data_IF_465590425161
#
_entry.id   IF_465590425161
#
_cell.length_a   1.000
_cell.length_b   1.000
_cell.length_c   1.000
_cell.angle_alpha   90.00
_cell.angle_beta   90.00
_cell.angle_gamma   90.00
#
_symmetry.space_group_name_H-M   'P 1'
#
loop_
_entity.id
_entity.type
_entity.pdbx_description
1 polymer ?
#
# COMPACT_ATOMS: atom_id res chain seq x y z
N UNK A 1 30.14 -35.69 24.94
CA UNK A 1 31.17 -34.35 25.18
C UNK A 1 32.09 -35.18 26.22
N UNK A 2 33.64 -34.22 26.16
CA UNK A 2 34.71 -34.61 27.32
C UNK A 2 34.98 -33.52 27.57
N UNK A 3 35.74 -33.46 29.16
CA UNK A 3 36.58 -32.61 29.73
C UNK A 3 37.21 -32.97 30.88
N UNK A 4 38.16 -32.04 31.20
CA UNK A 4 39.18 -32.18 32.61
C UNK A 4 39.20 -30.99 32.93
N UNK A 5 39.32 -30.99 34.33
CA UNK A 5 39.50 -29.57 34.99
C UNK A 5 40.58 -29.94 36.25
N UNK A 6 41.72 -29.67 36.31
CA UNK A 6 42.74 -31.53 37.51
C UNK A 6 42.72 -29.84 38.78
N UNK A 7 42.26 -28.79 38.72
CA UNK A 7 41.52 -28.03 40.28
C UNK A 7 40.49 -28.72 41.37
N UNK A 8 39.65 -29.63 40.62
CA UNK A 8 38.72 -30.17 40.89
C UNK A 8 39.77 -32.16 41.66
N UNK A 9 40.85 -31.90 41.44
CA UNK A 9 41.92 -33.10 42.38
C UNK A 9 42.44 -34.18 40.99
N UNK A 10 41.56 -33.89 39.96
CA UNK A 10 41.85 -34.89 39.41
C UNK A 10 42.10 -34.65 37.60
N UNK A 11 42.86 -34.85 37.30
CA UNK A 11 43.23 -34.38 35.68
C UNK A 11 42.31 -35.54 34.67
N UNK A 12 42.21 -36.77 35.30
CA UNK A 12 41.03 -38.05 34.01
C UNK A 12 39.60 -37.23 33.75
N UNK A 13 40.24 -37.43 32.31
CA UNK A 13 38.64 -36.54 31.75
C UNK A 13 37.52 -37.58 31.96
N UNK A 14 36.22 -36.64 31.84
CA UNK A 14 34.97 -37.01 32.37
C UNK A 14 34.55 -37.15 31.19
N UNK A 15 33.62 -37.79 30.29
CA UNK A 15 32.87 -37.80 29.55
C UNK A 15 31.44 -38.58 29.93
N UNK A 16 30.60 -38.16 28.31
CA UNK A 16 28.85 -38.46 28.78
C UNK A 16 28.86 -39.94 27.70
N UNK A 17 28.09 -40.75 28.11
CA UNK A 17 28.20 -41.51 28.13
C UNK A 17 27.29 -42.64 28.00
N UNK A 18 26.49 -43.07 27.08
CA UNK A 18 26.51 -43.81 25.77
C UNK A 18 26.89 -42.37 24.49
N UNK A 19 27.28 -42.49 23.14
CA UNK A 19 27.15 -41.57 22.25
C UNK A 19 25.93 -41.59 22.18
N UNK A 20 25.59 -40.38 21.63
CA UNK A 20 24.09 -40.02 21.04
C UNK A 20 24.02 -39.83 19.76
N UNK A 21 23.43 -39.94 18.73
CA UNK A 21 23.05 -38.87 17.55
C UNK A 21 22.58 -37.76 17.46
N UNK A 22 23.17 -36.72 17.11
CA UNK A 22 22.38 -34.99 16.84
C UNK A 22 22.36 -34.54 15.14
N UNK A 23 21.32 -34.24 14.80
CA UNK A 23 21.04 -34.18 13.82
C UNK A 23 20.75 -32.30 13.73
N UNK A 24 20.96 -31.26 12.64
CA UNK A 24 20.64 -30.15 12.49
C UNK A 24 19.36 -30.17 12.62
N UNK A 25 19.27 -28.80 13.75
CA UNK A 25 17.86 -28.61 14.20
C UNK A 25 17.19 -29.52 15.07
N UNK A 26 18.11 -30.08 15.93
CA UNK A 26 17.80 -30.60 17.18
C UNK A 26 18.06 -30.74 18.08
N UNK A 27 17.44 -30.15 19.99
CA UNK A 27 18.25 -30.80 20.69
C UNK A 27 18.09 -31.90 21.39
N UNK A 28 19.45 -32.51 21.74
CA UNK A 28 19.43 -33.86 22.50
C UNK A 28 19.87 -33.59 24.22
N UNK A 29 19.32 -33.92 24.94
CA UNK A 29 19.48 -34.08 26.46
C UNK A 29 20.94 -35.23 26.09
N UNK A 30 21.75 -35.06 26.74
CA UNK A 30 22.81 -35.75 27.02
C UNK A 30 23.12 -36.78 28.10
N UNK A 31 23.18 -38.33 27.71
CA UNK A 31 23.39 -39.03 28.83
C UNK A 31 24.71 -39.30 30.05
N UNK A 32 24.64 -39.28 30.99
CA UNK A 32 25.53 -39.45 31.66
C UNK A 32 26.12 -37.96 31.86
N UNK A 33 25.66 -37.56 31.82
CA UNK A 33 26.45 -35.87 32.03
C UNK A 33 26.31 -34.69 32.97
N UNK A 34 25.86 -35.24 34.15
CA UNK A 34 25.89 -35.00 35.76
C UNK A 34 27.29 -35.53 35.95
N UNK A 35 27.99 -34.78 36.64
CA UNK A 35 29.13 -34.79 37.57
C UNK A 35 29.34 -33.63 38.77
N UNK A 36 29.10 -34.53 40.05
CA UNK A 36 29.75 -33.94 41.16
C UNK A 36 31.39 -34.06 41.43
N UNK A 37 32.03 -32.43 42.34
CA UNK A 37 33.44 -32.93 42.62
C UNK A 37 33.79 -32.21 43.82
N UNK A 38 33.88 -32.98 44.79
CA UNK A 38 33.99 -32.55 46.12
C UNK A 38 35.35 -32.10 46.47
N UNK A 39 36.20 -31.09 46.85
CA UNK A 39 37.26 -30.50 47.42
C UNK A 39 37.67 -29.40 48.20
N UNK A 40 38.65 -29.33 48.68
CA UNK A 40 39.29 -28.57 49.68
C UNK A 40 39.74 -27.69 49.12
N UNK A 41 39.63 -25.87 49.20
CA UNK A 41 40.44 -24.88 48.66
C UNK A 41 40.10 -23.91 49.58
N UNK A 42 40.90 -22.47 49.46
CA UNK A 42 40.54 -21.50 50.04
C UNK A 42 39.54 -20.30 48.74
N UNK A 43 38.95 -19.48 49.12
CA UNK A 43 37.55 -19.06 48.72
C UNK A 43 38.11 -18.34 47.39
N UNK A 44 39.65 -17.45 47.57
CA UNK A 44 40.24 -16.47 47.10
C UNK A 44 40.84 -17.84 45.75
N UNK A 45 40.95 -18.68 46.08
CA UNK A 45 41.69 -19.68 45.25
C UNK A 45 40.96 -20.41 44.38
N UNK A 46 39.61 -20.37 44.81
CA UNK A 46 38.21 -20.66 43.78
C UNK A 46 38.12 -19.63 42.98
N UNK A 47 37.81 -18.42 43.44
CA UNK A 47 37.87 -17.56 42.24
C UNK A 47 38.81 -16.76 41.55
N UNK A 48 40.19 -16.81 41.68
CA UNK A 48 41.12 -16.59 40.93
C UNK A 48 41.06 -17.97 39.89
N UNK A 49 41.12 -18.92 40.44
CA UNK A 49 41.37 -19.99 39.21
C UNK A 49 39.98 -19.92 38.21
N UNK A 50 38.36 -19.80 39.09
CA UNK A 50 37.68 -19.94 38.10
C UNK A 50 37.23 -18.47 36.96
N UNK A 51 37.88 -17.59 37.72
CA UNK A 51 38.42 -16.20 36.77
C UNK A 51 39.21 -16.40 35.54
N UNK A 52 40.86 -17.25 35.76
CA UNK A 52 41.78 -16.94 34.76
C UNK A 52 41.48 -18.55 34.04
N UNK A 53 41.10 -19.60 33.97
CA UNK A 53 41.00 -20.66 33.49
C UNK A 53 39.73 -21.42 33.24
N UNK A 54 38.90 -21.15 31.87
CA UNK A 54 38.02 -21.73 31.82
C UNK A 54 37.64 -23.18 31.74
N UNK A 55 36.58 -23.90 31.83
CA UNK A 55 36.21 -25.12 31.18
C UNK A 55 36.32 -25.42 29.92
N UNK A 56 37.49 -26.04 29.82
CA UNK A 56 37.26 -26.70 28.50
C UNK A 56 36.13 -27.44 27.90
N UNK A 57 35.75 -27.85 27.00
CA UNK A 57 34.48 -28.80 26.91
C UNK A 57 34.53 -29.14 25.35
N UNK A 58 35.39 -30.38 24.92
CA UNK A 58 35.31 -30.92 23.76
C UNK A 58 34.19 -32.13 23.22
N UNK A 59 33.78 -31.79 21.94
CA UNK A 59 32.71 -32.21 20.73
C UNK A 59 33.28 -33.38 20.24
N UNK A 60 33.33 -34.67 20.31
CA UNK A 60 33.80 -35.79 19.84
C UNK A 60 32.73 -36.41 19.05
N UNK A 61 32.84 -36.53 17.78
CA UNK A 61 32.44 -37.58 17.47
C UNK A 61 32.67 -39.09 17.51
N UNK A 62 32.20 -40.37 17.68
CA UNK A 62 32.01 -41.36 17.66
C UNK A 62 31.27 -42.04 16.75
N UNK A 63 32.08 -42.99 16.93
CA UNK A 63 31.78 -44.38 15.67
C UNK A 63 32.36 -45.69 16.25
N UNK A 64 31.42 -47.05 15.72
CA UNK A 64 32.08 -48.41 15.92
C UNK A 64 33.61 -48.90 15.05
N UNK A 65 33.31 -48.19 14.01
CA UNK A 65 34.32 -48.44 12.99
C UNK A 65 35.21 -47.40 12.93
N UNK A 66 35.15 -46.05 13.04
CA UNK A 66 36.42 -45.34 13.00
C UNK A 66 36.88 -44.80 14.10
N UNK A 67 37.63 -43.67 13.93
CA UNK A 67 38.93 -43.66 15.05
C UNK A 67 37.62 -41.63 15.66
N UNK A 68 37.52 -41.88 16.95
CA UNK A 68 36.59 -40.77 17.46
C UNK A 68 37.56 -39.51 16.91
N UNK A 69 36.72 -38.31 16.71
CA UNK A 69 37.41 -37.10 15.82
C UNK A 69 36.62 -36.58 16.26
N UNK A 70 37.55 -35.25 17.11
CA UNK A 70 37.39 -33.57 17.31
C UNK A 70 36.34 -32.79 16.65
N UNK A 71 35.36 -32.56 16.88
CA UNK A 71 34.57 -31.57 16.36
C UNK A 71 34.91 -29.93 16.21
N UNK A 72 34.93 -29.89 18.03
CA UNK A 72 34.78 -28.55 18.25
C UNK A 72 35.15 -28.36 19.68
N UNK A 73 35.55 -27.05 20.24
CA UNK A 73 35.37 -26.96 21.79
C UNK A 73 34.25 -25.76 22.18
N UNK A 74 33.91 -25.88 23.51
CA UNK A 74 33.29 -25.05 23.93
C UNK A 74 33.85 -24.29 25.38
N UNK A 75 33.97 -23.54 25.42
CA UNK A 75 34.83 -22.47 26.41
C UNK A 75 33.50 -22.06 27.72
N UNK A 76 33.98 -22.89 28.96
CA UNK A 76 32.61 -22.48 29.78
C UNK A 76 33.58 -21.38 30.38
N UNK A 77 33.01 -20.19 31.10
CA UNK A 77 33.77 -19.51 31.87
C UNK A 77 32.87 -19.64 33.70
N UNK A 78 33.64 -20.59 34.24
CA UNK A 78 33.01 -20.82 36.09
C UNK A 78 32.92 -19.71 36.65
N UNK A 79 33.49 -18.76 36.68
CA UNK A 79 33.17 -17.35 37.52
C UNK A 79 31.83 -17.10 37.31
N UNK A 80 30.90 -17.14 36.67
CA UNK A 80 29.91 -16.44 36.25
C UNK A 80 28.87 -17.00 37.21
N UNK A 81 29.50 -18.33 37.86
CA UNK A 81 28.33 -19.19 38.86
C UNK A 81 28.79 -17.62 40.14
N UNK A 82 29.81 -17.61 40.69
CA UNK A 82 30.04 -16.62 41.58
C UNK A 82 29.25 -15.18 41.90
N UNK A 83 28.71 -15.09 40.76
CA UNK A 83 27.82 -13.53 40.41
C UNK A 83 26.54 -13.98 40.91
N UNK A 84 25.89 -15.15 40.85
CA UNK A 84 25.01 -15.47 40.87
C UNK A 84 24.60 -15.46 42.23
N UNK A 85 23.15 -15.70 42.46
CA UNK A 85 22.30 -16.17 44.01
C UNK A 85 23.08 -16.67 44.78
N UNK A 86 23.22 -16.47 46.03
CA UNK A 86 23.64 -17.47 47.03
C UNK A 86 22.72 -17.89 48.06
N UNK A 87 22.11 -18.46 47.72
CA UNK A 87 21.45 -19.21 48.45
C UNK A 87 20.92 -20.46 49.50
N UNK A 88 20.80 -19.93 51.08
CA UNK A 88 20.98 -21.11 51.94
C UNK A 88 20.17 -22.59 52.01
N UNK A 89 20.83 -23.31 52.13
CA UNK A 89 20.08 -24.97 52.09
C UNK A 89 20.71 -25.37 53.64
N UNK A 90 20.61 -26.63 54.30
CA UNK A 90 20.80 -27.38 55.31
C UNK A 90 21.33 -28.44 54.47
N UNK A 91 23.17 -28.59 54.71
CA UNK A 91 23.67 -29.79 55.05
C UNK A 91 23.47 -31.17 55.13
N UNK A 92 23.92 -32.50 55.02
CA UNK A 92 23.39 -33.83 55.36
C UNK A 92 23.31 -33.65 57.06
N UNK A 93 24.35 -32.93 57.80
CA UNK A 93 24.91 -32.94 59.01
C UNK A 93 24.28 -31.94 60.15
N UNK A 94 22.90 -31.45 58.88
CA UNK A 94 22.77 -30.10 59.78
C UNK A 94 23.20 -28.98 60.11
N UNK A 95 24.51 -29.04 59.42
CA UNK A 95 24.71 -27.95 58.93
C UNK A 95 24.52 -26.60 57.71
N UNK A 96 25.05 -25.26 57.62
CA UNK A 96 24.02 -24.22 56.84
C UNK A 96 25.15 -24.31 55.79
N UNK A 97 24.56 -24.42 54.77
CA UNK A 97 25.51 -24.47 53.87
C UNK A 97 24.77 -23.72 52.50
N UNK A 98 25.56 -23.22 51.38
CA UNK A 98 25.20 -22.32 50.53
C UNK A 98 25.55 -22.82 49.29
N UNK A 99 24.92 -22.21 48.29
CA UNK A 99 24.25 -22.65 47.07
C UNK A 99 24.05 -21.61 46.07
N UNK A 100 24.86 -21.77 45.03
CA UNK A 100 24.86 -20.93 44.14
C UNK A 100 24.52 -22.24 42.41
N UNK A 101 23.68 -21.33 41.63
CA UNK A 101 23.73 -22.22 40.26
C UNK A 101 23.24 -21.38 39.59
N UNK A 102 24.12 -21.76 38.18
CA UNK A 102 24.04 -20.80 37.16
C UNK A 102 24.11 -21.91 35.69
N UNK A 103 23.38 -21.26 34.67
CA UNK A 103 23.01 -21.99 33.74
C UNK A 103 22.78 -20.83 32.30
N UNK A 104 23.82 -21.69 30.97
CA UNK A 104 23.65 -20.29 29.88
C UNK A 104 24.28 -21.66 28.51
N UNK A 105 24.03 -21.39 27.55
CA UNK A 105 23.73 -22.04 26.31
C UNK A 105 25.29 -21.37 25.62
N UNK A 106 26.46 -21.96 25.93
CA UNK A 106 27.60 -21.32 25.09
C UNK A 106 27.63 -22.10 23.56
N UNK A 107 28.81 -21.68 22.48
CA UNK A 107 28.90 -21.84 21.46
C UNK A 107 30.08 -23.02 21.30
N UNK A 108 30.11 -23.82 20.82
CA UNK A 108 30.75 -24.98 20.84
C UNK A 108 31.34 -24.38 19.07
N UNK A 109 33.18 -24.26 18.96
CA UNK A 109 33.58 -24.06 17.51
C UNK A 109 34.48 -24.67 17.13
N UNK A 110 34.64 -24.95 16.04
CA UNK A 110 35.33 -26.18 14.98
C UNK A 110 36.85 -26.02 15.81
N UNK A 111 37.63 -27.17 15.71
CA UNK A 111 38.66 -27.50 16.50
C UNK A 111 39.47 -27.34 15.37
N UNK A 112 39.08 -27.36 14.09
CA UNK A 112 40.24 -27.38 12.94
C UNK A 112 39.39 -26.27 11.52
N UNK A 113 40.35 -25.66 10.72
CA UNK A 113 39.50 -24.91 9.84
C UNK A 113 39.11 -23.66 10.65
N UNK A 114 38.23 -23.15 9.48
CA UNK A 114 37.23 -21.66 10.23
C UNK A 114 36.73 -21.65 11.35
N UNK A 115 36.64 -20.61 12.47
CA UNK A 115 36.36 -20.58 13.76
C UNK A 115 34.55 -20.26 13.73
N UNK A 116 33.53 -21.49 12.90
CA UNK A 116 32.65 -21.50 12.96
C UNK A 116 31.85 -22.37 14.32
N UNK A 117 30.77 -21.91 14.40
CA UNK A 117 29.62 -22.57 15.37
C UNK A 117 29.23 -23.66 15.04
N UNK A 118 29.53 -24.53 15.53
CA UNK A 118 29.24 -25.89 14.58
C UNK A 118 27.47 -26.66 15.77
N UNK A 119 27.65 -25.74 17.11
CA UNK A 119 26.15 -26.24 17.60
C UNK A 119 26.66 -25.36 19.08
N UNK A 120 25.80 -25.80 19.50
CA UNK A 120 25.32 -24.91 21.07
C UNK A 120 25.71 -26.11 22.16
N UNK A 121 26.06 -25.85 23.07
CA UNK A 121 26.00 -26.50 25.02
C UNK A 121 25.57 -25.88 25.76
N UNK A 122 23.69 -25.96 25.99
CA UNK A 122 23.43 -25.43 27.17
C UNK A 122 23.65 -26.37 28.08
N UNK A 123 24.10 -25.75 29.52
CA UNK A 123 25.04 -26.58 30.57
C UNK A 123 24.22 -25.72 31.61
N UNK A 124 24.92 -26.34 32.75
CA UNK A 124 24.10 -26.16 34.16
C UNK A 124 25.37 -26.19 34.82
N UNK A 125 25.55 -25.30 35.93
CA UNK A 125 26.65 -25.39 37.35
C UNK A 125 26.62 -25.01 38.45
N UNK A 126 26.57 -25.68 39.21
CA UNK A 126 25.70 -25.64 40.73
C UNK A 126 27.56 -25.62 41.35
N UNK A 127 27.35 -24.43 42.74
CA UNK A 127 28.65 -24.68 43.32
C UNK A 127 28.09 -24.40 45.46
N UNK A 128 28.50 -25.34 45.75
CA UNK A 128 28.29 -25.48 47.18
C UNK A 128 28.66 -25.53 48.19
N UNK A 129 29.23 -24.34 48.77
CA UNK A 129 30.23 -23.82 49.83
C UNK A 129 29.37 -24.70 51.07
N UNK A 130 30.09 -25.16 51.87
CA UNK A 130 29.89 -26.22 52.86
C UNK A 130 30.91 -25.38 54.07
N UNK A 131 31.43 -24.30 53.34
CA UNK A 131 32.30 -23.37 55.13
C UNK A 131 33.35 -24.15 55.13
N UNK A 132 33.61 -24.23 56.40
CA UNK A 132 35.10 -24.33 57.17
C UNK A 132 35.59 -25.73 57.20
N UNK A 133 36.84 -26.20 56.55
CA UNK A 133 36.89 -27.69 56.60
C UNK A 133 37.05 -28.27 58.13
N UNK A 134 36.18 -28.92 58.62
CA UNK A 134 35.76 -30.02 59.73
C UNK A 134 37.63 -30.49 59.48
N UNK A 135 38.28 -30.85 60.48
CA UNK A 135 39.61 -31.36 60.26
C UNK A 135 39.18 -33.06 60.62
N UNK A 136 38.95 -33.64 59.63
CA UNK A 136 38.35 -35.41 59.57
C UNK A 136 40.03 -35.88 59.78
N UNK A 137 40.48 -36.95 60.45
CA UNK A 137 41.66 -37.46 60.54
C UNK A 137 42.06 -37.66 58.86
N UNK A 138 43.13 -37.59 58.48
CA UNK A 138 43.79 -38.15 57.45
C UNK A 138 45.22 -38.98 58.37
N UNK A 139 44.66 -40.30 58.24
CA UNK A 139 45.81 -40.98 59.24
C UNK A 139 46.98 -41.58 58.36
N UNK A 140 47.92 -41.15 58.92
CA UNK A 140 49.31 -41.59 58.47
C UNK A 140 49.60 -42.42 59.13
N UNK A 141 49.84 -43.87 59.51
CA UNK A 141 49.90 -44.80 60.49
C UNK A 141 51.22 -44.80 60.33
N UNK A 142 52.25 -44.38 61.83
CA UNK A 142 53.55 -44.88 62.03
C UNK A 142 53.82 -45.07 62.74
N UNK A 143 54.75 -46.10 63.19
CA UNK A 143 54.93 -47.30 64.34
C UNK A 143 56.22 -47.21 65.32
N UNK A 144 56.35 -47.11 66.70
CA UNK A 144 57.58 -47.37 66.94
C UNK A 144 57.23 -48.06 68.63
N UNK A 145 57.92 -49.08 69.24
CA UNK A 145 58.07 -49.33 70.35
C UNK A 145 59.63 -49.54 70.36
N UNK A 146 60.33 -48.75 71.94
CA UNK A 146 61.70 -49.44 71.89
C UNK A 146 61.98 -48.97 73.35
N UNK A 147 61.51 -49.97 74.40
CA UNK A 147 63.14 -50.83 75.63
C UNK A 147 63.99 -49.95 76.15
N UNK A 148 64.00 -50.20 77.49
CA UNK A 148 65.22 -49.77 78.16
C UNK A 148 65.82 -50.94 79.38
N UNK A 149 66.88 -50.79 79.58
CA UNK A 149 67.40 -51.59 80.02
C UNK A 149 68.77 -51.27 81.52
N UNK A 150 68.58 -51.96 82.80
CA UNK A 150 69.65 -52.62 83.56
C UNK A 150 71.17 -52.02 83.23
N UNK A 151 72.05 -51.72 83.84
CA UNK A 151 72.71 -52.75 85.13
C UNK A 151 73.76 -52.55 86.30
N UNK A 152 74.00 -53.14 87.82
CA UNK A 152 74.64 -53.64 88.69
C UNK A 152 75.59 -52.79 89.46
N UNK A 153 76.37 -53.69 89.49
CA UNK A 153 77.30 -53.65 91.26
C UNK A 153 78.67 -54.21 91.68
N UNK A 154 79.61 -53.45 92.22
CA UNK A 154 80.31 -54.39 93.18
C UNK A 154 80.34 -53.59 94.68
N UNK A 155 80.72 -54.19 96.06
CA UNK A 155 81.80 -55.57 96.44
C UNK A 155 83.54 -54.92 96.25
N UNK A 156 84.42 -55.51 96.76
CA UNK A 156 84.23 -55.97 98.17
C UNK A 156 85.61 -55.59 99.18
N UNK A 157 85.88 -56.49 100.66
CA UNK A 157 86.79 -56.23 101.12
C UNK A 157 88.08 -57.39 100.54
N UNK A 158 89.18 -57.52 101.71
CA UNK A 158 89.09 -57.13 103.01
C UNK A 158 90.99 -56.92 103.43
N UNK A 159 91.74 -57.11 104.01
CA UNK A 159 91.86 -57.79 105.83
C UNK A 159 92.13 -56.99 106.71
N UNK A 160 93.15 -58.02 108.28
CA UNK A 160 93.78 -56.90 109.00
C UNK A 160 95.05 -58.16 109.14
N UNK A 161 95.83 -57.61 110.45
CA UNK A 161 95.93 -57.93 111.66
C UNK A 161 96.05 -57.29 112.26
N UNK A 162 96.28 -57.62 113.84
CA UNK A 162 96.39 -57.20 115.18
C UNK A 162 97.59 -57.12 115.61
N UNK A 163 98.21 -56.20 117.42
CA UNK A 163 98.39 -57.06 118.41
C UNK A 163 98.46 -56.01 119.00
N UNK A 164 97.92 -56.50 120.67
CA UNK A 164 98.01 -56.40 121.50
C UNK A 164 98.47 -54.92 122.85
N UNK A 165 97.42 -54.44 124.04
CA UNK A 165 97.81 -53.80 125.22
C UNK A 165 99.06 -52.90 125.53
N UNK A 166 98.45 -51.96 125.72
CA UNK A 166 99.69 -51.69 127.11
C UNK A 166 98.32 -50.70 128.11
N UNK A 167 98.54 -50.39 129.36
CA UNK A 167 97.41 -49.64 129.97
C UNK A 167 98.31 -48.71 130.58
N UNK A 168 98.44 -47.28 130.65
CA UNK A 168 98.72 -45.93 131.53
C UNK A 168 97.85 -45.26 131.26
N UNK A 169 97.33 -44.64 132.35
CA UNK A 169 96.30 -43.14 132.51
C UNK A 169 96.80 -42.22 131.11
N UNK A 170 95.54 -41.95 130.42
CA UNK A 170 96.49 -41.00 129.30
C UNK A 170 96.50 -39.75 129.36
N UNK A 171 96.18 -38.72 130.65
CA UNK A 171 95.61 -37.95 130.37
C UNK A 171 96.95 -36.45 130.92
N UNK A 172 98.57 -36.85 130.59
CA UNK A 172 99.54 -35.71 131.26
C UNK A 172 100.30 -35.60 130.26
N UNK A 173 100.46 -36.57 128.84
CA UNK A 173 101.61 -36.86 128.07
C UNK A 173 101.75 -35.73 126.97
N UNK A 174 102.78 -35.23 126.40
CA UNK A 174 102.86 -34.41 124.95
C UNK A 174 102.06 -34.78 123.89
N UNK A 175 101.79 -36.10 123.34
CA UNK A 175 100.95 -36.39 122.92
C UNK A 175 99.45 -36.72 123.35
N UNK A 176 98.46 -36.64 124.51
CA UNK A 176 97.93 -36.06 124.88
C UNK A 176 97.30 -34.46 124.52
N UNK A 177 98.35 -33.83 125.01
CA UNK A 177 97.96 -32.48 124.18
C UNK A 177 97.81 -32.20 122.72
N UNK A 178 99.00 -32.50 122.00
CA UNK A 178 98.58 -32.58 120.74
C UNK A 178 97.49 -33.43 119.91
N UNK A 179 97.18 -34.27 120.55
CA UNK A 179 95.71 -34.90 120.49
C UNK A 179 94.42 -34.05 120.64
N UNK A 180 94.97 -33.58 121.59
CA UNK A 180 93.40 -32.32 122.26
C UNK A 180 94.16 -31.25 121.43
N UNK A 181 94.86 -30.76 120.93
CA UNK A 181 94.70 -29.16 119.71
C UNK A 181 94.54 -29.84 118.54
N UNK A 182 94.72 -31.29 118.27
CA UNK A 182 94.35 -31.82 116.54
C UNK A 182 92.90 -31.87 116.87
N UNK A 183 92.04 -32.53 117.88
CA UNK A 183 90.88 -32.39 118.10
C UNK A 183 89.80 -31.29 118.20
N UNK A 184 90.91 -30.07 118.37
CA UNK A 184 89.69 -28.84 118.72
C UNK A 184 90.11 -28.12 117.02
N UNK A 185 91.09 -28.48 116.31
CA UNK A 185 91.73 -28.15 114.94
C UNK A 185 90.42 -28.85 114.07
N UNK A 186 89.93 -29.99 114.63
CA UNK A 186 89.02 -30.64 113.63
C UNK A 186 87.55 -30.36 113.87
N UNK A 187 87.07 -29.82 115.16
CA UNK A 187 86.18 -29.18 115.45
C UNK A 187 85.95 -27.87 114.92
N UNK A 188 87.08 -27.02 114.82
CA UNK A 188 87.08 -26.03 114.17
C UNK A 188 87.03 -26.16 112.60
N UNK A 189 87.65 -27.00 111.87
CA UNK A 189 87.38 -27.16 110.33
C UNK A 189 86.22 -27.82 110.25
N UNK A 190 85.15 -28.87 111.06
CA UNK A 190 84.09 -29.10 111.35
C UNK A 190 82.81 -28.17 111.09
N UNK A 191 82.76 -27.31 111.86
CA UNK A 191 82.17 -26.22 111.40
C UNK A 191 82.20 -25.38 110.59
N UNK A 192 83.96 -25.16 110.29
CA UNK A 192 83.95 -24.18 108.79
C UNK A 192 83.69 -25.11 107.96
N UNK A 193 83.44 -26.34 107.64
CA UNK A 193 82.99 -26.93 106.61
C UNK A 193 81.25 -27.17 106.92
N UNK A 194 80.96 -27.49 108.24
CA UNK A 194 79.17 -27.27 108.40
C UNK A 194 78.66 -25.79 107.41
N UNK A 195 79.34 -24.89 107.95
CA UNK A 195 78.62 -23.55 107.41
C UNK A 195 79.25 -22.85 106.32
N UNK A 196 80.27 -23.84 105.34
CA UNK A 196 79.93 -23.54 104.25
C UNK A 196 78.85 -24.21 103.47
N UNK A 197 78.62 -25.77 104.02
CA UNK A 197 77.87 -26.35 103.11
C UNK A 197 76.20 -25.77 103.35
N UNK A 198 76.03 -25.51 104.77
CA UNK A 198 74.66 -24.78 104.92
C UNK A 198 74.73 -23.26 103.98
N UNK A 199 75.71 -22.77 103.48
CA UNK A 199 76.05 -21.56 103.02
C UNK A 199 75.57 -21.73 102.00
N UNK A 200 76.11 -23.12 101.14
CA UNK A 200 75.96 -23.65 99.49
C UNK A 200 74.57 -23.93 98.98
N UNK A 201 73.93 -25.11 100.66
CA UNK A 201 72.57 -25.07 100.15
C UNK A 201 71.48 -23.95 100.23
N UNK A 202 71.70 -22.93 101.11
CA UNK A 202 70.70 -21.88 101.23
C UNK A 202 70.97 -20.72 99.77
N UNK A 203 71.83 -20.70 99.33
CA UNK A 203 71.89 -20.33 97.70
C UNK A 203 71.66 -20.67 97.06
N UNK A 204 71.44 -22.01 97.17
CA UNK A 204 71.08 -22.77 95.59
C UNK A 204 70.01 -22.72 95.92
N UNK A 205 68.88 -23.22 97.23
CA UNK A 205 67.86 -23.30 97.79
C UNK A 205 67.18 -21.38 96.93
N UNK A 206 67.94 -20.51 97.11
CA UNK A 206 67.16 -19.07 97.01
C UNK A 206 67.58 -18.54 95.67
N UNK A 207 68.85 -19.31 94.57
CA UNK A 207 68.33 -19.34 92.93
C UNK A 207 67.28 -20.28 92.94
N UNK A 208 66.98 -20.93 92.89
CA UNK A 208 65.52 -21.71 93.10
C UNK A 208 64.80 -21.36 93.03
N UNK A 209 64.10 -20.53 94.31
CA UNK A 209 63.35 -19.75 94.06
C UNK A 209 63.15 -18.77 93.68
N UNK A 210 64.20 -18.16 93.47
CA UNK A 210 64.20 -16.84 92.06
C UNK A 210 63.80 -16.99 90.88
N UNK A 211 64.19 -18.35 90.38
CA UNK A 211 64.10 -18.76 88.77
C UNK A 211 62.62 -19.41 89.10
N UNK A 212 62.17 -20.02 89.92
CA UNK A 212 60.37 -20.06 90.44
C UNK A 212 59.76 -19.03 90.23
N UNK A 213 59.71 -17.69 90.77
CA UNK A 213 59.15 -16.81 90.93
C UNK A 213 59.29 -15.91 90.05
N UNK A 214 60.38 -16.13 89.03
CA UNK A 214 60.64 -15.16 87.48
C UNK A 214 59.77 -15.98 86.61
N UNK A 215 59.93 -17.64 86.78
CA UNK A 215 59.07 -18.57 85.65
C UNK A 215 57.21 -18.07 85.97
N UNK A 216 57.09 -17.84 87.61
CA UNK A 216 55.97 -17.76 87.95
C UNK A 216 55.15 -16.33 86.97
N UNK A 217 56.15 -15.13 87.29
CA UNK A 217 55.76 -13.77 86.61
C UNK A 217 55.92 -14.09 85.53
N UNK A 218 56.39 -14.76 84.24
CA UNK A 218 56.46 -15.23 83.28
C UNK A 218 55.11 -15.51 82.65
N UNK A 219 54.66 -16.75 83.25
CA UNK A 219 53.59 -17.01 83.25
C UNK A 219 52.44 -16.67 83.63
N UNK A 220 52.28 -15.61 84.53
CA UNK A 220 51.00 -14.58 84.64
C UNK A 220 51.17 -13.60 83.66
N UNK A 221 52.05 -13.50 83.21
CA UNK A 221 52.41 -12.24 82.23
C UNK A 221 51.80 -12.56 81.40
N UNK A 222 52.14 -13.62 80.39
CA UNK A 222 51.60 -14.50 79.39
C UNK A 222 49.77 -14.41 79.28
N UNK A 223 49.14 -15.24 80.78
CA UNK A 223 47.74 -15.35 80.61
C UNK A 223 47.37 -14.07 80.56
N UNK A 224 48.04 -12.59 81.39
CA UNK A 224 47.10 -11.69 81.50
C UNK A 224 47.16 -10.61 79.87
N UNK A 225 48.21 -11.09 79.26
CA UNK A 225 48.18 -10.29 78.19
C UNK A 225 47.01 -11.46 77.21
N UNK A 226 46.83 -12.48 77.33
CA UNK A 226 46.17 -13.66 76.31
C UNK A 226 44.71 -13.22 77.07
N UNK A 227 44.56 -12.82 78.06
CA UNK A 227 43.04 -12.56 78.47
C UNK A 227 42.67 -11.20 77.70
N UNK A 228 43.85 -10.21 78.24
CA UNK A 228 43.35 -8.69 77.59
C UNK A 228 43.24 -9.10 75.57
N UNK A 229 44.28 -10.13 75.42
CA UNK A 229 43.55 -10.22 74.01
C UNK A 229 42.34 -10.81 73.32
N UNK A 230 41.88 -11.89 74.51
CA UNK A 230 39.98 -12.31 74.11
C UNK A 230 39.09 -11.03 74.74
N UNK A 231 39.59 -10.38 76.07
CA UNK A 231 38.97 -9.38 75.82
C UNK A 231 38.34 -8.44 74.74
N UNK A 232 39.18 -8.24 73.71
CA UNK A 232 39.22 -7.45 72.87
C UNK A 232 38.78 -7.88 71.84
N UNK A 233 38.83 -9.23 71.56
CA UNK A 233 38.45 -9.76 70.76
C UNK A 233 36.77 -10.31 70.14
N UNK A 234 36.24 -10.74 72.07
CA UNK A 234 35.33 -10.92 72.66
C UNK A 234 34.03 -9.20 72.44
N UNK A 235 34.67 -8.65 72.80
CA UNK A 235 33.80 -6.97 72.61
C UNK A 235 33.77 -6.61 70.94
N UNK A 236 34.88 -6.63 70.02
CA UNK A 236 34.39 -7.13 68.22
C UNK A 236 33.55 -8.18 67.87
N UNK A 237 33.72 -9.07 68.56
CA UNK A 237 32.27 -9.87 68.29
C UNK A 237 31.39 -9.56 68.33
N UNK A 238 30.85 -9.08 69.78
CA UNK A 238 29.81 -8.80 70.38
C UNK A 238 29.25 -7.28 69.67
N UNK A 239 30.26 -6.88 69.13
CA UNK A 239 29.82 -5.42 68.45
C UNK A 239 29.33 -5.98 66.82
N UNK A 240 29.96 -6.91 66.25
CA UNK A 240 29.51 -7.36 65.18
C UNK A 240 28.30 -8.07 64.92
N UNK A 241 28.04 -8.95 65.98
CA UNK A 241 26.38 -9.51 66.34
C UNK A 241 25.97 -8.75 66.10
N UNK A 242 25.63 -7.70 67.57
CA UNK A 242 24.50 -6.78 67.04
C UNK A 242 24.75 -5.88 66.37
N UNK A 243 25.72 -5.26 65.48
CA UNK A 243 25.67 -4.76 63.80
C UNK A 243 25.31 -5.83 62.88
N UNK A 244 24.97 -6.98 62.94
CA UNK A 244 24.16 -8.06 61.74
C UNK A 244 23.13 -7.88 62.04
N UNK A 245 22.58 -8.39 63.56
CA UNK A 245 21.35 -8.07 63.96
C UNK A 245 20.43 -7.14 63.27
N UNK A 246 20.59 -5.83 63.45
CA UNK A 246 20.42 -4.57 62.66
C UNK A 246 20.22 -4.63 61.70
N UNK A 247 21.18 -5.24 60.82
CA UNK A 247 20.95 -5.39 59.29
C UNK A 247 19.80 -6.22 58.75
N UNK A 248 19.74 -7.59 59.62
CA UNK A 248 19.00 -8.44 59.27
C UNK A 248 17.51 -8.15 60.07
N UNK A 249 17.44 -7.01 60.31
CA UNK A 249 15.96 -6.22 60.98
C UNK A 249 15.82 -5.30 59.71
N UNK A 250 16.60 -4.47 59.24
CA UNK A 250 16.61 -3.56 57.89
C UNK A 250 16.29 -4.49 56.60
N UNK A 251 16.82 -5.25 56.80
CA UNK A 251 16.53 -6.44 55.17
C UNK A 251 14.67 -6.88 55.04
N UNK A 252 14.84 -7.41 56.47
CA UNK A 252 13.39 -7.89 56.63
C UNK A 252 12.36 -6.78 56.52
N UNK A 253 12.45 -5.47 56.74
CA UNK A 253 11.78 -4.45 56.63
C UNK A 253 11.50 -4.13 54.90
N UNK A 254 12.70 -3.91 54.61
CA UNK A 254 13.04 -3.43 53.15
C UNK A 254 12.43 -4.85 52.48
N UNK A 255 12.29 -6.12 52.26
CA UNK A 255 11.77 -7.90 51.66
C UNK A 255 10.28 -6.89 51.93
N UNK A 256 10.14 -6.40 52.91
CA UNK A 256 8.26 -6.55 53.23
C UNK A 256 7.65 -5.45 52.49
N UNK A 257 8.32 -4.25 52.14
CA UNK A 257 8.01 -3.37 51.43
C UNK A 257 8.24 -3.61 50.00
N UNK A 258 9.28 -3.89 49.76
CA UNK A 258 9.37 -4.43 47.73
C UNK A 258 8.63 -5.58 47.41
N UNK A 259 8.15 -6.19 48.64
CA UNK A 259 7.19 -7.28 48.54
C UNK A 259 5.92 -6.57 48.97
N UNK A 260 4.93 -5.42 49.00
CA UNK A 260 3.99 -4.69 48.98
C UNK A 260 3.83 -4.17 47.49
N UNK A 261 4.71 -3.46 47.33
CA UNK A 261 5.06 -2.53 46.01
C UNK A 261 4.98 -3.58 45.08
N UNK A 262 5.53 -4.61 44.83
CA UNK A 262 5.61 -5.38 43.89
C UNK A 262 4.04 -6.60 43.52
N UNK A 263 3.58 -6.67 44.60
CA UNK A 263 1.92 -6.40 45.01
C UNK A 263 1.16 -5.40 44.40
N UNK A 264 1.25 -4.52 44.76
CA UNK A 264 0.17 -3.44 44.19
C UNK A 264 0.39 -3.00 42.82
N UNK A 265 1.72 -2.88 42.43
CA UNK A 265 2.37 -2.60 40.99
C UNK A 265 1.71 -3.72 40.34
N UNK A 266 1.73 -4.92 40.57
CA UNK A 266 0.87 -6.23 40.01
C UNK A 266 -0.87 -5.73 39.73
N UNK A 267 -1.14 -5.32 40.84
CA UNK A 267 -2.79 -5.40 40.15
C UNK A 267 -2.70 -4.05 40.10
N UNK A 268 -1.99 -2.86 39.85
CA UNK A 268 -1.87 -1.66 39.15
C UNK A 268 -2.35 -2.20 37.62
N UNK A 269 -0.91 -2.76 37.16
CA UNK A 269 -1.31 -3.11 35.59
C UNK A 269 -2.25 -4.01 35.12
N UNK A 270 -3.15 -5.03 36.22
CA UNK A 270 -4.09 -6.16 36.35
C UNK A 270 -5.46 -4.76 35.78
N UNK A 271 -5.18 -4.10 36.85
CA UNK A 271 -6.70 -2.90 36.38
C UNK A 271 -6.31 -2.35 35.25
N UNK A 272 -5.33 -1.85 35.46
CA UNK A 272 -4.66 -0.94 33.93
C UNK A 272 -5.38 -1.81 32.36
N UNK A 273 -5.02 -2.95 32.73
CA UNK A 273 -5.14 -4.11 30.97
C UNK A 273 -6.84 -4.52 31.28
N UNK A 274 -7.25 -4.25 32.36
CA UNK A 274 -8.99 -4.73 32.27
C UNK A 274 -9.55 -3.31 32.02
N UNK A 275 -9.30 -2.04 32.39
CA UNK A 275 -10.10 -0.70 31.85
C UNK A 275 -9.46 -0.61 30.70
N UNK A 276 -8.25 -0.61 29.74
CA UNK A 276 -7.89 -0.64 28.78
C UNK A 276 -8.92 -1.65 27.66
N UNK A 277 -8.57 -2.79 28.08
CA UNK A 277 -9.91 -3.97 27.44
C UNK A 277 -11.17 -3.68 27.36
N UNK A 278 -11.48 -3.28 28.59
CA UNK A 278 -13.02 -2.76 28.47
C UNK A 278 -13.73 -1.21 27.75
N UNK A 279 -12.65 -0.73 28.09
CA UNK A 279 -12.49 0.92 26.67
C UNK A 279 -12.78 0.36 25.22
N UNK A 280 -11.67 -0.80 25.02
CA UNK A 280 -11.77 -1.11 23.55
C UNK A 280 -12.62 -1.99 23.08
N UNK A 281 -13.64 -2.36 23.76
CA UNK A 281 -15.15 -3.23 24.03
C UNK A 281 -16.40 -2.09 23.87
N UNK A 282 -16.25 -0.89 24.30
CA UNK A 282 -17.14 0.41 24.11
C UNK A 282 -16.64 0.74 23.19
N UNK A 283 -15.43 1.32 22.55
CA UNK A 283 -15.21 1.43 21.30
C UNK A 283 -15.26 0.78 20.02
N UNK A 284 -15.21 -0.42 20.48
CA UNK A 284 -15.73 -1.78 19.32
C UNK A 284 -17.36 -1.51 19.24
N UNK A 285 -18.30 -1.55 20.18
CA UNK A 285 -20.06 -1.28 20.23
C UNK A 285 -19.95 -0.21 19.90
N UNK A 286 -20.01 1.06 19.99
CA UNK A 286 -19.54 2.20 19.38
C UNK A 286 -19.66 2.34 18.00
N UNK A 287 -18.33 1.61 17.56
CA UNK A 287 -18.45 1.86 16.26
C UNK A 287 -18.94 1.16 14.76
N UNK A 288 -19.19 -0.31 15.85
CA UNK A 288 -20.25 -1.11 14.94
C UNK A 288 -21.68 0.01 14.97
N UNK A 289 -22.10 0.19 16.74
CA UNK A 289 -23.47 1.19 16.03
C UNK A 289 -23.56 2.16 15.20
N UNK A 290 -22.31 2.80 15.42
CA UNK A 290 -22.52 3.43 14.23
C UNK A 290 -22.44 3.19 12.65
N UNK A 291 -22.18 1.96 12.18
CA UNK A 291 -21.99 1.55 11.19
C UNK A 291 -23.69 1.01 10.63
N UNK A 292 -24.30 0.72 11.77
CA UNK A 292 -25.28 0.11 11.44
C UNK A 292 -26.81 1.34 11.25
N UNK A 293 -26.08 2.68 12.44
CA UNK A 293 -27.16 3.58 11.69
C UNK A 293 -26.56 3.89 10.15
N UNK A 294 -25.46 4.36 9.88
CA UNK A 294 -25.49 4.41 8.31
C UNK A 294 -25.95 3.64 7.09
N UNK A 295 -25.79 2.49 7.67
CA UNK A 295 -26.48 1.44 7.10
C UNK A 295 -28.23 1.62 6.94
N UNK A 296 -28.35 1.80 7.94
CA UNK A 296 -30.11 2.09 8.03
C UNK A 296 -30.42 3.49 7.41
N UNK A 297 -29.24 4.38 7.11
CA UNK A 297 -29.76 5.82 6.55
C UNK A 297 -29.27 5.84 5.15
N UNK A 298 -28.27 4.65 4.59
CA UNK A 298 -28.12 4.27 3.20
C UNK A 298 -29.45 4.00 2.60
N UNK A 299 -30.04 2.57 3.40
CA UNK A 299 -31.55 2.35 3.14
C UNK A 299 -32.96 3.08 3.17
N UNK A 300 -32.80 3.56 3.86
CA UNK A 300 -33.87 4.96 3.90
C UNK A 300 -33.30 5.67 2.54
N UNK A 301 -32.28 6.32 2.62
CA UNK A 301 -32.30 6.87 1.07
C UNK A 301 -31.93 6.39 -0.12
N UNK A 302 -31.90 5.02 -0.30
CA UNK A 302 -32.16 4.11 -1.34
C UNK A 302 -33.56 4.11 -1.87
N UNK A 303 -34.36 4.04 -0.59
CA UNK A 303 -35.90 3.65 -0.65
C UNK A 303 -36.26 4.87 -1.36
N UNK A 304 -36.07 5.76 -0.59
CA UNK A 304 -36.51 7.38 -1.00
C UNK A 304 -36.17 7.90 -2.89
N UNK A 305 -34.68 7.31 -3.34
CA UNK A 305 -34.22 7.67 -4.19
C UNK A 305 -35.24 6.71 -5.49
N UNK A 306 -35.67 5.14 -5.05
CA UNK A 306 -36.39 4.79 -5.94
C UNK A 306 -38.01 5.00 -6.14
N UNK A 307 -38.08 5.65 -4.76
CA UNK A 307 -39.75 6.52 -4.56
C UNK A 307 -39.71 7.63 -5.77
N UNK A 308 -38.86 8.14 -5.43
CA UNK A 308 -38.48 9.39 -6.52
C UNK A 308 -38.42 9.35 -7.80
N UNK A 309 -37.46 8.35 -8.12
CA UNK A 309 -37.36 7.88 -9.69
C UNK A 309 -39.05 6.86 -9.98
N UNK A 310 -39.57 6.32 -9.37
CA UNK A 310 -40.92 6.01 -9.75
C UNK A 310 -41.68 7.71 -10.26
N UNK A 311 -42.02 8.64 -9.35
CA UNK A 311 -42.70 9.86 -9.62
C UNK A 311 -42.02 10.48 -10.82
N UNK A 312 -40.37 10.47 -11.09
CA UNK A 312 -40.15 10.67 -12.21
C UNK A 312 -40.74 10.11 -13.47
N UNK A 313 -40.87 9.04 -13.68
CA UNK A 313 -41.01 8.02 -14.92
C UNK A 313 -42.42 8.06 -14.92
N UNK A 314 -43.28 8.20 -13.94
CA UNK A 314 -44.57 8.36 -13.80
C UNK A 314 -44.67 9.96 -14.93
N UNK A 315 -44.44 10.93 -14.15
CA UNK A 315 -44.36 12.46 -14.82
C UNK A 315 -43.94 12.77 -16.15
N UNK A 316 -42.71 11.60 -16.50
CA UNK A 316 -42.17 11.66 -17.92
C UNK A 316 -42.91 10.49 -18.54
N UNK A 317 -43.86 9.97 -18.14
CA UNK A 317 -44.87 8.87 -19.24
C UNK A 317 -46.08 9.88 -19.51
N UNK A 318 -46.70 10.76 -18.38
CA UNK A 318 -47.67 11.96 -18.41
C UNK A 318 -47.48 12.81 -19.68
N UNK A 319 -46.33 13.15 -19.33
CA UNK A 319 -45.77 14.50 -20.34
C UNK A 319 -45.72 13.76 -21.72
N UNK A 320 -45.10 12.78 -22.04
CA UNK A 320 -45.15 11.84 -23.21
C UNK A 320 -46.40 11.43 -23.91
N UNK A 321 -47.46 11.39 -23.38
CA UNK A 321 -48.97 11.53 -23.40
C UNK A 321 -49.53 12.27 -23.81
N UNK A 322 -49.26 13.48 -22.87
CA UNK A 322 -50.04 15.28 -23.08
C UNK A 322 -49.01 15.48 -23.88
N UNK A 323 -48.01 15.55 -24.84
CA UNK A 323 -46.96 15.70 -25.79
C UNK A 323 -47.75 14.73 -26.83
N UNK A 324 -48.14 13.79 -26.88
CA UNK A 324 -48.98 13.25 -28.27
C UNK A 324 -50.25 13.43 -28.86
N UNK A 325 -51.14 13.81 -27.24
CA UNK A 325 -52.36 14.55 -26.92
C UNK A 325 -52.15 15.92 -28.07
N UNK A 326 -51.07 16.85 -27.64
CA UNK A 326 -50.96 18.22 -27.92
C UNK A 326 -50.04 18.24 -29.70
N UNK A 327 -49.80 17.18 -30.20
CA UNK A 327 -49.20 16.67 -31.41
C UNK A 327 -50.64 16.70 -32.31
N UNK A 328 -52.05 15.82 -31.82
CA UNK A 328 -53.01 15.47 -32.44
C UNK A 328 -53.74 16.30 -32.48
N UNK A 329 -54.24 17.28 -31.03
CA UNK A 329 -54.54 18.83 -31.21
C UNK A 329 -54.34 19.32 -32.31
N UNK A 330 -52.55 19.56 -32.63
CA UNK A 330 -52.38 20.71 -33.34
C UNK A 330 -51.98 20.12 -35.10
N UNK A 331 -52.49 18.72 -35.55
CA UNK A 331 -52.73 17.95 -36.14
C UNK A 331 -54.30 18.51 -36.77
N UNK A 332 -55.07 17.89 -35.86
CA UNK A 332 -56.85 18.90 -35.72
C UNK A 332 -57.31 19.75 -36.11
N UNK A 333 -56.20 20.51 -35.46
CA UNK A 333 -56.39 22.15 -36.08
C UNK A 333 -56.10 22.39 -37.27
N UNK A 334 -54.80 22.13 -38.08
CA UNK A 334 -54.21 22.75 -39.18
C UNK A 334 -55.39 21.86 -39.98
N UNK A 335 -55.89 20.61 -39.90
CA UNK A 335 -56.91 20.19 -40.89
C UNK A 335 -58.08 20.42 -40.89
N UNK A 336 -58.71 21.54 -40.06
CA UNK A 336 -60.05 22.10 -40.05
C UNK A 336 -60.42 22.30 -41.23
N UNK A 337 -61.96 22.54 -41.04
CA UNK A 337 -62.62 22.55 -42.58
C UNK A 337 -62.56 24.67 -43.01
N UNK A 338 -62.35 24.97 -41.88
CA UNK A 338 -61.91 26.39 -42.24
C UNK A 338 -60.69 26.94 -43.06
N UNK A 339 -59.94 25.93 -42.92
CA UNK A 339 -58.23 25.84 -42.98
C UNK A 339 -57.87 25.51 -44.42
N UNK A 340 -59.07 24.29 -44.87
CA UNK A 340 -58.79 23.88 -46.02
C UNK A 340 -59.63 24.48 -46.68
N UNK A 341 -60.88 25.03 -46.61
CA UNK A 341 -61.76 26.07 -46.95
C UNK A 341 -61.36 27.25 -47.88
N UNK A 342 -60.60 27.87 -46.49
CA UNK A 342 -59.36 29.11 -46.90
C UNK A 342 -58.57 28.85 -47.88
N UNK A 343 -57.82 27.58 -47.99
CA UNK A 343 -56.56 26.74 -49.01
C UNK A 343 -57.67 27.22 -50.66
N UNK A 344 -58.64 26.50 -50.53
CA UNK A 344 -59.60 25.97 -51.54
C UNK A 344 -59.97 27.31 -52.17
N UNK A 345 -60.40 28.74 -51.59
CA UNK A 345 -60.99 30.03 -51.49
C UNK A 345 -59.69 30.86 -51.92
N UNK A 346 -58.62 30.85 -51.31
CA UNK A 346 -57.26 31.60 -52.37
C UNK A 346 -56.89 30.79 -53.47
N UNK A 347 -56.98 29.15 -53.88
CA UNK A 347 -56.98 28.55 -55.17
C UNK A 347 -58.05 29.14 -56.43
N UNK A 348 -59.19 28.99 -55.62
CA UNK A 348 -60.34 29.36 -56.51
C UNK A 348 -60.32 30.72 -57.02
N UNK A 349 -60.04 31.63 -56.49
CA UNK A 349 -59.92 32.98 -56.33
C UNK A 349 -58.36 33.57 -57.21
N UNK A 350 -57.21 32.60 -57.42
CA UNK A 350 -56.38 33.03 -57.96
C UNK A 350 -56.71 32.14 -59.58
N UNK A 351 -57.59 31.08 -59.42
CA UNK A 351 -57.87 30.64 -60.85
C UNK A 351 -59.31 31.44 -61.37
N UNK A 352 -59.90 32.17 -60.37
CA UNK A 352 -61.22 32.94 -61.13
C UNK A 352 -60.40 34.67 -61.86
N UNK A 353 -59.15 34.86 -60.99
CA UNK A 353 -58.31 35.91 -61.46
C UNK A 353 -57.60 35.76 -63.31
N UNK A 354 -57.61 34.42 -63.08
CA UNK A 354 -56.18 34.23 -64.28
C UNK A 354 -57.89 33.82 -65.29
N UNK A 355 -58.49 33.42 -65.37
CA UNK A 355 -59.99 33.14 -65.66
C UNK A 355 -60.20 34.77 -66.21
N UNK A 356 -60.83 35.57 -65.31
CA UNK A 356 -61.29 37.22 -65.67
C UNK A 356 -60.38 37.66 -66.38
N UNK A 357 -58.96 37.52 -66.31
CA UNK A 357 -57.50 38.27 -67.81
C UNK A 357 -58.04 37.30 -68.83
N UNK A 358 -58.14 36.00 -68.99
CA UNK A 358 -58.71 35.26 -70.44
C UNK A 358 -59.73 35.88 -70.59
N UNK A 359 -60.71 36.05 -69.80
CA UNK A 359 -62.29 36.37 -70.74
C UNK A 359 -62.14 37.84 -70.86
N UNK A 360 -61.36 38.54 -70.34
CA UNK A 360 -61.29 40.15 -70.47
C UNK A 360 -60.56 40.47 -71.91
N UNK A 361 -58.95 39.71 -72.03
CA UNK A 361 -58.45 39.35 -73.24
C UNK A 361 -59.14 38.44 -74.65
N UNK A 362 -60.00 37.67 -74.51
CA UNK A 362 -60.75 36.90 -75.44
C UNK A 362 -62.14 37.93 -75.51
N UNK A 363 -62.76 39.00 -75.10
CA UNK A 363 -63.30 40.31 -75.13
C UNK A 363 -62.74 41.05 -76.13
N UNK A 364 -61.89 41.63 -75.56
CA UNK A 364 -60.92 42.42 -75.85
C UNK A 364 -60.67 42.15 -77.98
N UNK A 365 -60.06 41.14 -77.22
CA UNK A 365 -60.11 40.38 -79.09
C UNK A 365 -61.41 40.10 -80.06
N UNK A 366 -62.23 39.73 -79.03
CA UNK A 366 -63.62 39.60 -80.29
C UNK A 366 -64.33 41.14 -80.41
N UNK A 367 -64.26 42.60 -79.52
CA UNK A 367 -63.83 43.71 -79.85
C UNK A 367 -63.24 44.20 -81.46
N UNK A 368 -61.98 43.75 -81.09
CA UNK A 368 -61.38 44.04 -82.09
C UNK A 368 -61.97 42.87 -83.29
N UNK A 369 -61.85 42.01 -83.78
CA UNK A 369 -62.64 41.08 -84.10
C UNK A 369 -63.73 41.86 -85.01
N UNK A 370 -64.53 42.30 -84.48
CA UNK A 370 -66.32 42.92 -85.29
C UNK A 370 -65.69 44.20 -84.91
N UNK A 371 -64.72 44.58 -84.81
CA UNK A 371 -64.07 46.42 -85.69
C UNK A 371 -63.87 45.78 -86.79
N UNK A 372 -62.70 44.78 -86.87
CA UNK A 372 -62.23 44.77 -88.57
C UNK A 372 -63.13 44.31 -89.34
N UNK A 373 -64.28 43.22 -88.56
CA UNK A 373 -65.19 42.60 -89.74
C UNK A 373 -66.41 43.75 -90.15
N UNK A 374 -66.79 45.11 -88.94
CA UNK A 374 -67.17 45.69 -89.75
C UNK A 374 -66.52 47.06 -90.53
N UNK A 375 -65.53 46.85 -90.42
CA UNK A 375 -64.43 47.79 -91.30
C UNK A 375 -64.21 46.95 -92.98
N UNK A 376 -64.15 45.65 -93.35
CA UNK A 376 -64.06 44.79 -93.80
C UNK A 376 -65.81 45.13 -94.61
N UNK A 377 -67.11 45.21 -94.38
CA UNK A 377 -68.09 45.18 -94.71
C UNK A 377 -68.34 46.75 -95.50
N UNK A 378 -67.90 47.57 -94.16
CA UNK A 378 -67.81 49.19 -95.23
C UNK A 378 -66.58 48.75 -96.79
N UNK A 379 -65.56 48.25 -97.02
CA UNK A 379 -64.97 48.17 -98.11
C UNK A 379 -65.61 47.48 -98.66
N UNK A 380 -66.30 46.54 -98.28
CA UNK A 380 -67.20 45.40 -99.64
C UNK A 380 -68.66 46.01 -99.94
N UNK A 381 -69.07 47.33 -98.83
CA UNK A 381 -70.10 48.10 -99.92
C UNK A 381 -69.52 49.26 -100.29
N UNK A 382 -68.27 49.73 -100.44
CA UNK A 382 -67.77 50.82 -101.23
C UNK A 382 -67.32 50.17 -102.45
N UNK A 383 -66.94 48.91 -102.43
CA UNK A 383 -66.67 48.30 -103.95
C UNK A 383 -67.77 48.01 -104.48
N UNK A 384 -69.07 47.55 -103.62
CA UNK A 384 -70.32 47.33 -104.97
C UNK A 384 -70.89 48.68 -105.33
N UNK A 385 -71.04 49.47 -104.65
CA UNK A 385 -71.51 50.98 -104.98
C UNK A 385 -70.46 51.57 -105.82
N UNK A 386 -69.15 51.07 -106.30
CA UNK A 386 -67.96 51.89 -107.25
C UNK A 386 -68.45 50.45 -108.26
N UNK A 387 -68.36 49.32 -108.66
CA UNK A 387 -69.19 48.37 -109.38
C UNK A 387 -70.35 48.93 -110.22
N UNK A 388 -71.86 49.47 -108.83
CA UNK A 388 -73.00 50.30 -109.30
C UNK A 388 -72.83 51.27 -110.19
N UNK A 389 -72.06 52.00 -109.95
CA UNK A 389 -71.71 53.20 -110.31
C UNK A 389 -71.13 53.07 -111.89
N UNK A 390 -70.15 51.54 -112.28
CA UNK A 390 -69.57 51.17 -113.43
C UNK A 390 -70.12 50.89 -113.99
N UNK A 391 -71.30 49.85 -113.77
CA UNK A 391 -72.57 49.95 -114.74
C UNK A 391 -73.33 50.53 -115.11
N UNK A 392 -73.63 52.05 -114.37
CA UNK A 392 -74.30 52.98 -114.37
C UNK A 392 -73.84 54.15 -115.43
N UNK A 393 -72.42 53.74 -115.84
CA UNK A 393 -71.64 54.45 -116.43
C UNK A 393 -71.87 54.39 -118.02
N UNK A 394 -71.70 52.83 -117.76
CA UNK A 394 -71.45 51.63 -119.38
C UNK A 394 -73.03 51.80 -119.78
N UNK A 395 -74.03 51.83 -119.35
CA UNK A 395 -75.67 52.17 -119.58
C UNK A 395 -75.61 53.72 -120.29
N UNK A 396 -75.42 54.38 -119.30
CA UNK A 396 -75.60 56.12 -120.28
C UNK A 396 -74.66 56.14 -121.46
N UNK A 397 -73.34 55.45 -121.74
CA UNK A 397 -72.46 55.42 -122.68
C UNK A 397 -73.26 55.06 -124.14
N UNK A 398 -73.68 53.56 -123.90
CA UNK A 398 -74.46 52.28 -124.48
C UNK A 398 -76.05 53.56 -125.30
N UNK A 399 -76.48 54.78 -124.58
CA UNK A 399 -77.59 55.72 -124.95
C UNK A 399 -77.30 56.53 -125.39
N UNK A 400 -76.28 57.19 -125.19
CA UNK A 400 -75.08 58.34 -126.12
C UNK A 400 -75.07 57.41 -127.51
N UNK A 401 -74.13 56.76 -127.34
CA UNK A 401 -74.21 56.04 -128.87
C UNK A 401 -75.29 55.12 -129.72
N UNK A 402 -76.45 55.00 -128.89
CA UNK A 402 -77.78 54.85 -129.66
C UNK A 402 -77.98 56.46 -130.33
N UNK A 403 -77.96 57.63 -129.61
CA UNK A 403 -78.58 58.64 -130.09
C UNK A 403 -77.99 59.33 -131.15
N UNK A 404 -76.31 59.45 -131.20
CA UNK A 404 -75.65 59.50 -132.65
C UNK A 404 -76.22 58.32 -133.52
N UNK A 405 -76.57 57.41 -133.39
CA UNK A 405 -77.01 56.38 -134.79
C UNK A 405 -78.12 57.22 -135.22
N UNK A 406 -79.00 57.40 -134.22
CA UNK A 406 -80.92 57.98 -134.72
C UNK A 406 -80.37 59.80 -135.40
N UNK A 407 -79.42 60.43 -134.85
CA UNK A 407 -79.07 61.70 -135.38
C UNK A 407 -78.53 61.99 -137.14
N UNK A 408 -77.60 60.48 -137.40
CA UNK A 408 -77.25 60.19 -138.24
C UNK A 408 -78.42 59.53 -139.52
N UNK A 409 -79.09 59.01 -139.16
CA UNK A 409 -80.39 58.26 -140.00
C UNK A 409 -81.34 59.68 -140.51
N UNK A 410 -81.66 60.57 -139.48
CA UNK A 410 -82.55 61.55 -140.15
C UNK A 410 -81.62 62.76 -140.79
N UNK A 411 -80.36 62.56 -140.85
CA UNK A 411 -79.83 63.66 -141.62
C UNK A 411 -79.37 62.78 -143.35
N UNK A 412 -79.49 61.84 -143.40
CA UNK A 412 -79.68 61.44 -144.67
C UNK A 412 -81.47 61.20 -145.20
N UNK A 413 -82.13 60.86 -144.52
CA UNK A 413 -83.74 60.87 -144.96
C UNK A 413 -84.01 62.65 -145.80
N UNK A 414 -83.78 63.49 -144.48
CA UNK A 414 -83.60 64.83 -145.38
C UNK A 414 -83.20 65.37 -146.36
N UNK A 415 -82.01 64.36 -147.10
CA UNK A 415 -81.08 64.47 -147.75
C UNK A 415 -81.56 64.39 -149.24
N UNK A 416 -82.06 62.92 -149.37
CA UNK A 416 -82.63 62.08 -150.54
C UNK A 416 -84.14 63.02 -150.69
N UNK A 417 -85.46 63.24 -150.04
CA UNK A 417 -86.53 63.82 -150.20
C UNK A 417 -86.19 65.45 -150.62
N UNK A 418 -85.46 66.35 -150.52
CA UNK A 418 -85.02 67.29 -151.42
C UNK A 418 -84.03 67.20 -152.59
N UNK A 419 -83.66 65.61 -152.77
CA UNK A 419 -83.59 65.52 -154.42
C UNK A 419 -84.58 65.15 -154.81
N UNK A 420 -85.71 64.69 -154.41
CA UNK A 420 -86.99 63.94 -155.06
C UNK A 420 -87.93 65.59 -155.60
N UNK A 421 -88.45 66.11 -154.32
CA UNK A 421 -88.62 67.40 -154.57
C UNK A 421 -88.38 68.83 -155.88
N UNK A 422 -87.04 68.40 -156.40
CA UNK A 422 -85.95 69.30 -157.08
C UNK A 422 -86.02 68.96 -158.43
N UNK A 423 -86.49 67.63 -158.54
CA UNK A 423 -86.74 66.95 -159.91
C UNK A 423 -88.06 67.17 -160.24
N UNK A 424 -89.42 66.90 -159.53
CA UNK A 424 -90.53 66.95 -159.47
C UNK A 424 -90.74 68.94 -159.74
N UNK A 425 -90.39 69.71 -159.63
CA UNK A 425 -90.37 71.17 -160.19
C UNK A 425 -89.26 71.01 -161.58
N UNK A 426 -88.72 70.46 -161.70
CA UNK A 426 -88.31 70.36 -163.60
C UNK A 426 -89.18 69.72 -164.47
N UNK A 427 -89.97 68.80 -163.95
CA UNK A 427 -90.78 68.47 -164.77
C UNK A 427 -92.24 69.03 -165.20
N UNK A 428 -93.06 69.65 -163.52
CA UNK A 428 -93.95 70.66 -163.86
C UNK A 428 -93.98 71.52 -164.57
N UNK A 429 -92.52 72.00 -164.66
CA UNK A 429 -91.96 73.42 -165.55
C UNK A 429 -92.09 73.17 -166.80
N UNK A 430 -92.00 71.44 -167.18
CA UNK A 430 -91.59 71.25 -168.95
C UNK A 430 -92.98 70.97 -169.57
N UNK A 431 -94.11 70.57 -168.46
CA UNK A 431 -95.24 69.92 -168.76
C UNK A 431 -95.95 71.62 -168.89
N UNK A 432 -96.21 72.21 -168.36
CA UNK A 432 -96.39 73.78 -168.61
C UNK A 432 -96.05 74.19 -169.57
N UNK A 433 -94.99 74.43 -169.90
CA UNK A 433 -94.48 74.74 -171.51
C UNK A 433 -94.99 74.19 -172.40
N UNK A 434 -95.32 72.73 -172.24
CA UNK A 434 -96.01 71.75 -173.30
C UNK A 434 -97.51 72.20 -173.71
N UNK A 435 -97.95 72.16 -172.48
CA UNK A 435 -99.58 72.58 -172.76
C UNK A 435 -99.95 74.01 -173.33
N UNK A 436 -98.59 75.16 -172.81
CA UNK A 436 -98.77 76.21 -174.03
C UNK A 436 -98.51 76.43 -175.65
N UNK A 437 -98.03 75.20 -175.83
CA UNK A 437 -97.80 75.02 -177.03
C UNK A 437 -98.94 74.15 -178.11
N UNK A 438 -99.54 73.14 -177.47
CA UNK A 438 -100.64 72.55 -177.71
C UNK A 438 -101.89 73.44 -178.25
N UNK A 439 -102.01 74.27 -176.59
CA UNK A 439 -103.37 75.16 -177.43
C UNK A 439 -102.37 76.60 -177.71
N UNK A 440 -103.00 77.16 -178.82
CA UNK A 440 -103.56 77.00 -179.68
C UNK A 440 -103.37 77.94 -180.98
N UNK A 441 -102.85 76.65 -182.38
CA UNK A 441 -103.16 76.85 -183.57
C UNK A 441 -103.02 75.64 -184.69
N UNK A 442 -103.60 74.43 -183.97
CA UNK A 442 -104.22 73.78 -185.02
C UNK A 442 -105.52 73.59 -184.85
N UNK A 443 -106.89 73.68 -185.26
CA UNK A 443 -106.85 74.26 -186.50
C UNK A 443 -106.27 73.41 -187.85
N UNK A 444 -106.56 71.70 -187.55
CA UNK A 444 -106.24 70.66 -189.18
C UNK A 444 -104.65 70.38 -188.96
N UNK A 445 -104.82 69.23 -189.54
CA UNK A 445 -106.01 67.84 -190.01
C UNK A 445 -105.00 67.18 -189.78
N UNK A 446 -105.66 65.82 -189.97
CA UNK A 446 -105.41 64.09 -190.62
C UNK A 446 -104.09 63.94 -190.53
N UNK A 447 -103.43 62.72 -190.66
CA UNK A 447 -101.82 61.70 -191.02
C UNK A 447 -101.50 62.15 -190.46
N UNK A 448 -100.15 60.95 -190.39
CA UNK A 448 -99.52 59.56 -190.61
C UNK A 448 -97.61 60.19 -190.40
N UNK A 449 -96.98 58.98 -190.15
CA UNK A 449 -97.06 57.22 -190.42
C UNK A 449 -96.14 57.04 -189.53
N UNK A 450 -95.79 55.87 -189.37
CA UNK A 450 -95.31 54.25 -189.03
C UNK A 450 -93.26 55.01 -188.49
N UNK A 451 -93.40 54.14 -186.88
CA UNK A 451 -92.41 53.00 -187.04
C UNK A 451 -90.94 53.81 -187.25
N UNK A 452 -89.52 53.16 -186.52
CA UNK A 452 -88.52 52.81 -186.33
C UNK A 452 -88.05 52.45 -184.54
N UNK A 453 -87.31 51.13 -184.25
CA UNK A 453 -85.98 50.92 -185.16
C UNK A 453 -84.85 52.63 -184.94
N UNK A 454 -83.88 52.27 -184.39
CA UNK A 454 -83.18 51.27 -183.56
C UNK A 454 -81.56 51.60 -183.08
N UNK A 455 -81.07 51.38 -182.48
CA UNK A 455 -79.14 51.10 -182.36
C UNK A 455 -79.18 52.42 -181.25
N UNK A 456 -77.65 52.62 -179.94
CA UNK A 456 -76.99 51.61 -180.17
C UNK A 456 -76.00 52.48 -180.61
N UNK A 457 -74.19 52.07 -180.20
CA UNK A 457 -74.04 52.29 -179.02
C UNK A 457 -72.73 53.28 -178.66
N UNK A 458 -71.94 52.63 -177.01
CA UNK A 458 -70.94 53.10 -177.04
C UNK A 458 -70.86 54.46 -175.97
N UNK A 459 -69.89 54.86 -175.47
CA UNK A 459 -68.81 54.16 -174.62
C UNK A 459 -67.81 55.29 -174.00
N UNK A 460 -67.17 54.56 -173.02
CA UNK A 460 -65.22 54.97 -172.65
C UNK A 460 -65.73 56.28 -171.59
N UNK A 461 -64.71 56.28 -170.95
CA UNK A 461 -63.12 55.51 -170.09
C UNK A 461 -62.71 56.18 -168.97
N UNK A 462 -61.97 55.57 -168.36
CA UNK A 462 -60.60 55.53 -167.31
C UNK A 462 -61.30 56.49 -166.30
N UNK A 463 -60.14 56.74 -165.53
CA UNK A 463 -58.92 56.26 -164.97
C UNK A 463 -58.42 55.71 -163.56
N UNK A 464 -58.37 54.23 -162.91
CA UNK A 464 -58.08 54.05 -161.77
C UNK A 464 -59.61 53.92 -160.83
#
# INVERSE_FOLDING_TARGET
>A
LRYSYPFFGSAAPIMTNPPVEVRKNMEVFLPQSYCAFDFATMPHQLQDTFLRIPLLVELWHKDKMSKDLLLGIARIQLSNILSSEKTRFLGSNGEQCWRQTYSESVPVIAAQGSNNRIIDLSYTVTLEDYGLVKMREIFVSDSSQGVSAIEQKPSSLPPAPCPSEIQTEPRETLEYKAALELEMWKEMQEDIFENQLKQKELAHMQALAEEWKKRDRERESLVKKKVAEYTILEGKLQKTLIDLEKREQQLVIAESELQRERKELKSERERNLQELQDSIRRAKEDCVHQVELERLKIKQLEEEKHRLHQQLNDAENKYKILEKEFHQFKDQQSNKPEIRLQSEINLLTLEKVELERKLESATKSKLHYKQQWGRALKELARLKQREQESQMARLKKQQEELEQMRLRYLAAEEKDTVKTERQELLDIRNELNRLRQQEQKQYQDSREIASGKMDSPHGNALEE
#
